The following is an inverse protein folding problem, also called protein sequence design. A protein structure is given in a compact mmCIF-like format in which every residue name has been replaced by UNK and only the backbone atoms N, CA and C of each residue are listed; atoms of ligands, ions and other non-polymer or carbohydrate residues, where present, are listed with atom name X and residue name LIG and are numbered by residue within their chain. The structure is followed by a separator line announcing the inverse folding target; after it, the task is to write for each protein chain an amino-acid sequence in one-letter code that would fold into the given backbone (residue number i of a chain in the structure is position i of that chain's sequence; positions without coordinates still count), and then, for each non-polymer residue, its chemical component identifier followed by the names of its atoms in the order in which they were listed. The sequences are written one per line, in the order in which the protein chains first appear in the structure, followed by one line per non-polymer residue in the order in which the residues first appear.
data_IF_100046314182
#
_entry.id   IF_100046314182
#
_cell.length_a   1.000
_cell.length_b   1.000
_cell.length_c   1.000
_cell.angle_alpha   90.00
_cell.angle_beta   90.00
_cell.angle_gamma   90.00
#
_symmetry.space_group_name_H-M   'P 1'
#
loop_
_entity.id
_entity.type
_entity.pdbx_description
1 polymer ?
#
# COMPACT_ATOMS: atom_id res chain seq x y z
N UNK A 1 -6.88 3.04 16.08
CA UNK A 1 -8.07 3.05 15.58
C UNK A 1 -8.23 1.62 14.68
N UNK A 2 -8.92 1.03 14.54
CA UNK A 2 -8.95 -0.44 14.26
C UNK A 2 -9.34 -0.45 12.95
N UNK A 3 -9.46 -1.00 11.76
CA UNK A 3 -9.53 -1.19 10.25
C UNK A 3 -10.44 -2.15 10.70
N UNK A 4 -11.25 -2.12 9.37
CA UNK A 4 -12.25 -3.25 8.78
C UNK A 4 -11.39 -4.57 9.02
N UNK A 5 -10.30 -4.46 8.71
CA UNK A 5 -9.62 -5.98 8.65
C UNK A 5 -8.91 -5.98 10.34
N UNK A 6 -9.01 -5.29 11.35
CA UNK A 6 -8.37 -5.43 12.24
C UNK A 6 -7.27 -4.56 12.66
N UNK A 7 -6.33 -4.35 11.50
CA UNK A 7 -5.02 -3.85 11.44
C UNK A 7 -4.95 -2.27 12.31
N UNK A 8 -3.91 -2.19 12.97
CA UNK A 8 -4.03 -1.09 13.84
C UNK A 8 -2.47 0.24 13.64
N UNK A 9 -1.67 -0.57 12.29
CA UNK A 9 -0.01 0.04 11.77
C UNK A 9 -0.05 -0.37 10.69
N UNK A 10 0.57 0.97 10.09
CA UNK A 10 1.55 0.29 9.07
C UNK A 10 2.96 0.49 8.65
N UNK A 11 3.36 -0.32 8.01
CA UNK A 11 4.97 -0.33 8.22
C UNK A 11 5.41 0.41 7.25
N UNK A 12 6.05 1.28 6.13
CA UNK A 12 6.55 1.72 4.67
C UNK A 12 8.21 1.51 4.75
N UNK A 13 8.29 1.11 3.76
CA UNK A 13 9.86 1.03 3.23
C UNK A 13 10.03 1.65 2.06
N UNK A 14 10.63 2.36 2.35
CA UNK A 14 10.90 3.43 0.96
C UNK A 14 12.16 3.23 1.00
N UNK A 15 12.52 3.33 -0.98
CA UNK A 15 13.96 3.88 -1.66
C UNK A 15 14.09 4.89 -1.44
N UNK A 16 15.68 5.37 -0.98
CA UNK A 16 15.82 6.67 -0.64
C UNK A 16 16.02 7.57 -2.29
N UNK A 17 16.33 6.99 -3.23
CA UNK A 17 16.77 7.36 -4.50
C UNK A 17 15.47 7.75 -5.75
N UNK A 18 14.35 6.45 -5.48
CA UNK A 18 13.67 6.21 -6.41
C UNK A 18 12.41 7.22 -5.54
N UNK A 19 12.07 6.62 -4.20
CA UNK A 19 10.89 7.25 -3.54
C UNK A 19 10.00 6.15 -3.34
N UNK A 20 9.98 5.04 -4.47
CA UNK A 20 9.33 3.86 -4.49
C UNK A 20 8.75 3.88 -3.00
N UNK A 21 7.47 2.96 -2.66
CA UNK A 21 7.24 2.65 -1.31
C UNK A 21 6.14 2.20 -1.36
N UNK A 22 6.98 0.97 -0.58
CA UNK A 22 6.05 -0.26 -0.17
C UNK A 22 5.37 -0.22 1.28
N UNK A 23 3.97 -0.95 1.06
CA UNK A 23 3.50 -0.68 2.68
C UNK A 23 3.05 -1.85 3.16
N UNK A 24 2.67 -2.10 4.41
CA UNK A 24 2.04 -3.45 4.99
C UNK A 24 1.83 -3.03 5.93
N UNK A 25 0.40 -3.09 6.51
CA UNK A 25 -0.65 -3.64 7.53
C UNK A 25 -0.12 -4.29 8.55
N UNK A 26 -0.48 -3.74 9.96
CA UNK A 26 0.08 -4.36 10.76
C UNK A 26 -1.09 -4.65 12.22
N UNK A 27 -1.31 -5.85 12.78
CA UNK A 27 -2.67 -5.74 13.62
C UNK A 27 -1.26 -5.27 15.30
N UNK A 28 0.09 -5.33 15.46
CA UNK A 28 0.70 -5.37 16.36
C UNK A 28 2.24 -4.80 15.65
N UNK A 29 2.93 -4.03 16.48
CA UNK A 29 4.01 -3.47 16.00
C UNK A 29 5.29 -4.36 15.89
N UNK A 30 5.26 -5.80 16.63
CA UNK A 30 6.37 -6.75 16.41
C UNK A 30 6.17 -7.72 15.21
N UNK A 31 5.32 -7.25 14.48
CA UNK A 31 4.72 -8.23 12.85
C UNK A 31 5.88 -7.27 11.95
N UNK A 32 6.62 -6.14 12.34
CA UNK A 32 7.62 -5.10 11.30
C UNK A 32 8.54 -6.18 11.06
N UNK A 33 9.31 -6.97 11.78
CA UNK A 33 10.39 -8.23 11.60
C UNK A 33 10.09 -8.92 10.66
N UNK A 34 8.67 -9.34 10.15
CA UNK A 34 8.15 -9.96 9.48
C UNK A 34 8.35 -9.98 8.24
N UNK A 35 7.59 -8.88 7.85
CA UNK A 35 7.14 -8.05 7.13
C UNK A 35 8.41 -7.02 6.45
N UNK A 36 9.33 -6.53 7.27
CA UNK A 36 10.76 -6.63 6.53
C UNK A 36 11.57 -7.73 5.68
N UNK A 37 11.27 -8.50 6.33
CA UNK A 37 12.13 -10.05 5.87
C UNK A 37 11.17 -10.23 4.44
N UNK A 38 9.94 -9.91 4.98
CA UNK A 38 8.73 -10.07 2.81
C UNK A 38 9.39 -9.35 2.01
N UNK A 39 9.57 -8.23 2.57
CA UNK A 39 10.35 -6.54 1.81
C UNK A 39 11.30 -7.39 1.07
N UNK A 40 12.38 -7.49 2.30
CA UNK A 40 13.57 -7.82 1.20
C UNK A 40 13.98 -8.49 0.63
N UNK A 41 13.35 -9.86 0.78
CA UNK A 41 13.32 -11.09 -0.17
C UNK A 41 12.90 -10.84 -1.27
N UNK A 42 11.70 -9.89 -1.37
CA UNK A 42 10.76 -9.40 -2.78
C UNK A 42 11.83 -8.42 -3.15
N UNK A 43 12.37 -7.30 -3.00
CA UNK A 43 13.03 -6.23 -3.66
C UNK A 43 14.79 -7.03 -3.67
N UNK A 44 15.47 -7.78 -3.28
CA UNK A 44 16.21 -8.12 -4.04
C UNK A 44 16.17 -8.94 -5.34
N UNK A 45 15.29 -9.55 -5.41
CA UNK A 45 14.94 -10.61 -6.35
C UNK A 45 14.43 -9.49 -7.40
N UNK A 46 13.42 -8.73 -7.72
CA UNK A 46 13.18 -7.80 -8.40
C UNK A 46 14.33 -7.04 -9.50
N UNK A 47 15.50 -6.12 -7.93
CA UNK A 47 16.30 -5.72 -8.42
C UNK A 47 17.68 -6.50 -8.64
N UNK A 48 17.86 -8.06 -8.41
CA UNK A 48 19.15 -8.28 -8.82
C UNK A 48 20.13 -8.11 -7.69
N UNK A 49 20.07 -7.28 -7.03
CA UNK A 49 20.76 -6.67 -5.60
C UNK A 49 20.89 -6.98 -4.75
N UNK A 50 22.06 -6.97 -4.03
CA UNK A 50 21.46 -7.17 -2.22
C UNK A 50 21.39 -5.44 -1.68
N UNK A 51 20.44 -5.81 -1.01
CA UNK A 51 20.15 -4.63 0.37
C UNK A 51 21.14 -4.56 0.73
N UNK A 52 21.77 -3.14 0.58
CA UNK A 52 23.09 -2.52 1.20
C UNK A 52 22.79 -1.49 2.66
N UNK A 53 22.13 -1.28 2.71
CA UNK A 53 21.37 -0.14 3.97
C UNK A 53 20.41 -0.48 4.51
N UNK A 54 19.54 -0.32 5.33
CA UNK A 54 18.40 -0.04 6.08
C UNK A 54 18.56 1.31 7.17
N UNK A 55 17.86 2.40 6.93
CA UNK A 55 17.64 2.79 7.44
C UNK A 55 16.17 3.18 8.96
N UNK A 56 16.45 3.41 9.49
CA UNK A 56 15.71 3.53 10.82
C UNK A 56 15.23 4.43 11.57
N UNK A 57 14.37 4.73 12.37
CA UNK A 57 14.78 5.57 13.59
C UNK A 57 15.03 4.83 14.94
N UNK A 58 14.45 4.96 15.86
CA UNK A 58 14.91 4.10 17.25
C UNK A 58 13.47 3.67 18.00
N UNK A 59 12.87 3.12 17.21
CA UNK A 59 12.00 2.53 17.31
C UNK A 59 12.18 1.13 17.71
N UNK A 60 11.61 0.78 18.45
CA UNK A 60 11.55 -0.77 19.98
C UNK A 60 11.46 -2.17 18.67
N UNK A 61 10.55 -1.99 17.18
CA UNK A 61 10.31 -2.96 16.20
C UNK A 61 11.87 -3.25 15.74
N UNK A 62 12.56 -2.11 15.79
CA UNK A 62 13.69 -2.49 15.19
C UNK A 62 15.31 -2.43 15.99
N UNK A 63 14.85 -2.61 16.81
CA UNK A 63 16.19 -2.65 18.33
C UNK A 63 15.86 -4.01 18.84
N UNK A 64 15.38 -5.08 18.56
CA UNK A 64 15.06 -6.60 19.01
C UNK A 64 16.54 -7.36 18.53
N UNK A 65 17.06 -8.15 19.30
CA UNK A 65 18.44 -8.96 18.77
C UNK A 65 18.23 -9.62 17.57
N UNK A 66 17.23 -10.30 17.25
CA UNK A 66 16.26 -10.88 15.62
C UNK A 66 16.85 -10.18 15.11
N UNK A 67 16.04 -8.81 15.18
CA UNK A 67 16.48 -7.70 14.02
C UNK A 67 18.10 -7.53 13.58
N UNK A 68 18.62 -7.49 14.81
CA UNK A 68 20.26 -7.02 14.58
C UNK A 68 20.88 -8.13 14.01
N UNK A 69 20.72 -9.34 14.41
CA UNK A 69 21.35 -10.68 14.39
C UNK A 69 20.61 -11.10 12.27
N UNK A 70 19.59 -10.63 11.97
CA UNK A 70 19.39 -10.52 10.75
C UNK A 70 19.96 -9.75 9.98
N UNK A 71 20.66 -8.33 10.27
CA UNK A 71 21.00 -7.29 9.26
C UNK A 71 22.42 -7.53 9.15
N UNK A 72 22.90 -8.58 10.43
CA UNK A 72 24.26 -8.82 10.39
C UNK A 72 24.13 -10.09 9.47
N UNK A 73 23.73 -10.99 9.69
CA UNK A 73 24.05 -12.33 8.74
C UNK A 73 23.54 -12.26 7.02
N UNK A 74 22.99 -10.89 6.43
CA UNK A 74 22.40 -10.76 5.77
C UNK A 74 23.54 -9.36 5.06
N UNK A 75 24.44 -8.58 5.74
CA UNK A 75 25.49 -7.99 5.27
C UNK A 75 24.37 -6.39 4.92
N UNK A 76 23.72 -6.46 6.21
CA UNK A 76 22.81 -5.28 6.01
C UNK A 76 23.47 -4.17 6.74
N UNK A 77 23.97 -3.02 6.35
CA UNK A 77 23.84 -1.99 7.25
C UNK A 77 22.85 -1.31 7.64
N UNK A 78 22.62 -1.30 9.14
CA UNK A 78 21.54 -0.71 9.82
C UNK A 78 21.88 0.51 10.47
N UNK A 79 21.80 1.86 9.53
CA UNK A 79 21.99 2.73 10.34
C UNK A 79 20.43 2.78 10.92
N UNK A 80 20.83 3.82 12.06
CA UNK A 80 19.64 4.23 13.09
C UNK A 80 19.90 5.87 13.18
N UNK A 81 18.75 6.67 13.16
CA UNK A 81 18.55 7.89 13.29
C UNK A 81 18.98 8.29 14.69
N UNK A 82 19.87 9.59 14.57
CA UNK A 82 20.48 10.14 16.13
C UNK A 82 18.66 10.76 16.24
N UNK A 83 18.54 10.46 17.55
CA UNK A 83 17.45 10.71 18.45
C UNK A 83 17.51 12.67 18.61
N UNK A 84 16.39 13.28 18.20
CA UNK A 84 15.97 14.61 18.20
C UNK A 84 16.51 15.06 17.01
N UNK A 85 16.79 14.38 15.60
CA UNK A 85 17.76 15.13 14.61
C UNK A 85 16.46 15.00 13.47
N UNK A 86 15.77 15.47 13.28
CA UNK A 86 14.61 15.30 12.09
C UNK A 86 14.96 14.88 10.68
N UNK A 87 16.27 15.77 10.49
CA UNK A 87 16.69 15.83 9.52
C UNK A 87 17.52 14.75 8.91
N UNK A 88 17.68 13.90 9.41
CA UNK A 88 17.86 12.33 9.39
C UNK A 88 16.85 11.43 9.16
N UNK A 89 15.70 12.24 9.53
CA UNK A 89 14.00 11.27 8.72
C UNK A 89 13.38 11.71 7.74
N UNK A 90 14.07 13.30 7.36
CA UNK A 90 13.01 13.85 6.77
C UNK A 90 12.13 13.55 5.78
N UNK A 91 12.94 12.24 4.61
CA UNK A 91 12.22 11.79 3.73
C UNK A 91 10.75 10.71 4.11
N UNK A 92 11.42 10.16 5.51
CA UNK A 92 10.28 9.31 5.87
C UNK A 92 9.05 10.10 6.45
N UNK A 93 9.49 10.92 7.20
CA UNK A 93 8.37 12.20 7.71
C UNK A 93 8.12 12.61 7.06
N UNK A 94 8.14 12.92 5.97
CA UNK A 94 7.28 14.11 4.81
C UNK A 94 6.38 12.68 3.94
N UNK A 95 6.88 11.81 3.56
CA UNK A 95 6.27 10.68 3.02
C UNK A 95 5.36 10.15 3.51
N UNK A 96 5.32 10.27 4.87
CA UNK A 96 4.18 9.38 5.92
C UNK A 96 3.27 10.55 6.21
N UNK A 97 3.63 12.10 6.33
CA UNK A 97 2.75 13.12 6.12
C UNK A 97 1.76 12.79 4.67
N UNK A 98 2.45 12.71 3.58
CA UNK A 98 1.61 13.11 2.71
C UNK A 98 0.94 11.73 1.99
N UNK A 99 1.18 10.65 2.65
CA UNK A 99 0.26 9.25 2.72
C UNK A 99 -1.08 9.77 3.68
N UNK A 100 -0.67 10.23 5.16
CA UNK A 100 -1.81 10.25 5.57
C UNK A 100 -2.96 11.17 5.56
N UNK A 101 -2.21 12.15 4.82
CA UNK A 101 -2.98 13.65 4.20
C UNK A 101 -3.86 13.23 2.98
N UNK A 102 -3.36 12.38 1.94
CA UNK A 102 -3.83 11.67 0.92
C UNK A 102 -5.55 11.02 1.27
N UNK A 103 -5.03 10.22 2.14
CA UNK A 103 -5.83 9.11 3.19
C UNK A 103 -6.97 9.84 3.79
N UNK A 104 -6.83 11.13 4.47
CA UNK A 104 -7.62 12.06 5.04
C UNK A 104 -8.93 12.20 3.59
N UNK A 105 -7.67 13.13 2.81
CA UNK A 105 -8.83 13.70 1.73
C UNK A 105 -9.45 12.45 0.97
N UNK A 106 -9.06 11.22 0.46
CA UNK A 106 -9.58 9.87 0.02
C UNK A 106 -11.23 9.92 0.70
N UNK A 107 -11.02 9.85 2.23
CA UNK A 107 -11.58 9.34 2.76
C UNK A 107 -12.79 10.23 2.92
N UNK A 108 -12.57 11.61 2.98
CA UNK A 108 -13.90 11.90 3.33
C UNK A 108 -14.51 12.16 2.00
N UNK A 109 -13.64 12.44 1.20
CA UNK A 109 -14.43 12.82 -0.74
C UNK A 109 -15.38 11.67 -0.92
N UNK A 110 -14.74 10.26 -0.22
CA UNK A 110 -15.56 9.23 -0.49
C UNK A 110 -16.87 8.89 0.45
N UNK A 111 -16.88 9.61 1.70
CA UNK A 111 -17.85 9.77 2.77
C UNK A 111 -17.48 8.33 3.30
N UNK A 112 -16.57 7.52 3.45
CA UNK A 112 -15.96 6.41 3.47
C UNK A 112 -15.94 6.63 5.42
N UNK A 113 -16.32 6.00 6.41
CA UNK A 113 -15.77 5.69 7.54
C UNK A 113 -14.44 5.05 7.98
N UNK A 114 -13.64 6.21 8.83
CA UNK A 114 -12.18 6.05 9.06
C UNK A 114 -11.65 4.64 9.30
N UNK A 115 -12.56 3.79 9.34
CA UNK A 115 -12.13 1.95 9.03
C UNK A 115 -11.67 1.31 8.07
N UNK A 116 -12.09 2.11 7.05
CA UNK A 116 -11.65 2.03 5.70
C UNK A 116 -9.92 2.57 5.40
N UNK A 117 -9.46 3.24 6.62
CA UNK A 117 -8.04 3.91 5.97
C UNK A 117 -6.95 2.68 5.68
N UNK A 118 -7.09 1.50 6.30
CA UNK A 118 -5.81 0.33 5.64
C UNK A 118 -5.83 0.36 3.93
N UNK A 119 -6.97 -0.17 3.77
CA UNK A 119 -7.20 0.03 1.94
C UNK A 119 -7.03 1.33 1.43
N UNK A 120 -7.32 2.38 1.55
CA UNK A 120 -6.85 3.71 1.55
C UNK A 120 -5.35 3.85 1.21
N UNK A 121 -5.00 3.56 2.49
CA UNK A 121 -2.96 3.73 2.35
C UNK A 121 -2.72 2.95 0.80
N UNK A 122 -3.47 1.81 1.10
CA UNK A 122 -2.53 1.03 -0.40
C UNK A 122 -2.85 1.42 -1.44
N UNK A 123 -4.21 2.12 -1.38
CA UNK A 123 -4.63 3.03 -3.03
C UNK A 123 -3.68 3.99 -3.13
N UNK A 124 -3.42 4.50 -1.88
CA UNK A 124 -2.74 6.21 -1.84
C UNK A 124 -0.93 5.60 -2.24
N UNK A 125 -0.35 4.56 -1.33
CA UNK A 125 0.76 4.42 -1.71
C UNK A 125 1.21 3.96 -3.42
N UNK A 126 -0.08 2.72 -4.00
CA UNK A 126 -0.31 2.62 -5.25
C UNK A 126 -0.38 3.96 -6.41
N UNK A 127 -1.27 4.76 -5.95
CA UNK A 127 -0.76 6.29 -6.67
C UNK A 127 0.19 7.02 -6.48
N UNK A 128 0.95 7.07 -5.80
CA UNK A 128 1.86 7.64 -5.09
C UNK A 128 3.48 6.93 -6.41
N UNK A 129 3.50 5.47 -6.37
CA UNK A 129 4.19 5.34 -7.02
C UNK A 129 4.55 5.49 -8.90
N UNK A 130 3.03 5.38 -9.07
CA UNK A 130 2.76 5.77 -10.18
C UNK A 130 2.69 7.18 -10.99
N UNK A 131 2.95 7.82 -9.55
CA UNK A 131 2.78 9.58 -9.82
C UNK A 131 4.34 9.90 -9.98
N UNK A 132 4.09 10.72 -10.79
CA UNK A 132 5.89 11.84 -10.96
C UNK A 132 6.32 11.97 -10.19
N UNK A 133 7.40 11.88 -9.90
CA UNK A 133 8.20 12.27 -8.38
C UNK A 133 9.45 13.26 -9.19
N UNK A 134 9.56 14.22 -8.20
CA UNK A 134 10.78 15.51 -7.96
C UNK A 134 12.12 14.90 -7.73
N UNK A 135 11.82 14.00 -6.96
CA UNK A 135 13.69 13.70 -6.91
C UNK A 135 14.26 12.70 -8.05
N UNK A 136 13.26 12.19 -8.82
CA UNK A 136 13.44 12.07 -10.24
C UNK A 136 12.82 12.83 -11.60
N UNK A 137 13.39 13.81 -11.59
CA UNK A 137 13.25 14.84 -12.69
C UNK A 137 11.77 14.56 -12.88
N UNK A 138 10.55 14.30 -12.59
CA UNK A 138 9.60 13.80 -12.76
C UNK A 138 9.22 12.90 -13.72
N UNK A 139 10.22 11.74 -13.33
CA UNK A 139 10.03 10.29 -13.63
C UNK A 139 9.02 9.64 -12.58
N UNK A 140 9.11 8.71 -13.05
CA UNK A 140 7.68 7.63 -12.34
C UNK A 140 8.44 6.81 -11.50
N UNK A 141 8.36 6.84 -9.87
CA UNK A 141 8.97 5.51 -9.27
C UNK A 141 8.98 4.00 -9.71
N UNK A 142 7.92 3.89 -9.92
CA UNK A 142 7.37 2.20 -10.36
C UNK A 142 7.99 2.21 -12.00
N UNK A 143 7.70 2.84 -12.85
CA UNK A 143 8.75 2.39 -14.25
C UNK A 143 10.37 2.39 -13.64
N UNK A 144 10.98 3.78 -13.21
CA UNK A 144 12.60 3.13 -12.59
C UNK A 144 12.66 1.93 -11.80
N UNK A 145 11.58 1.70 -10.93
CA UNK A 145 11.80 0.10 -10.33
C UNK A 145 11.74 -1.10 -11.03
N UNK A 146 11.06 -0.88 -12.03
CA UNK A 146 10.41 -2.38 -12.80
C UNK A 146 11.48 -2.19 -14.34
N UNK A 147 11.87 -1.09 -14.21
CA UNK A 147 12.81 -0.38 -15.87
C UNK A 147 11.88 -0.70 -17.30
N UNK A 148 10.34 -0.75 -16.77
CA UNK A 148 9.18 -0.78 -18.20
C UNK A 148 8.38 0.38 -17.84
N UNK A 149 7.69 0.71 -19.04
CA UNK A 149 6.27 1.91 -18.67
C UNK A 149 5.32 1.30 -18.32
N UNK A 150 4.71 2.10 -17.13
CA UNK A 150 3.53 1.88 -16.27
C UNK A 150 2.42 2.18 -17.30
N UNK A 151 1.24 1.01 -17.30
CA UNK A 151 -0.08 1.06 -18.04
C UNK A 151 -1.31 1.74 -16.96
N UNK A 152 -1.50 2.42 -16.98
CA UNK A 152 -2.77 2.94 -16.26
C UNK A 152 -3.92 2.64 -16.73
N UNK A 153 -3.76 1.62 -17.10
CA UNK A 153 -5.31 0.93 -18.21
C UNK A 153 -6.41 0.75 -17.02
N UNK A 154 -5.38 0.31 -16.24
CA UNK A 154 -6.40 -0.32 -15.24
C UNK A 154 -6.96 0.76 -13.79
N UNK A 155 -6.41 1.66 -13.96
CA UNK A 155 -6.49 2.82 -13.06
C UNK A 155 -7.97 3.50 -13.02
N UNK A 156 -8.73 3.30 -12.11
CA UNK A 156 -10.38 4.05 -11.85
C UNK A 156 -10.42 5.27 -11.10
N UNK A 157 -11.35 5.95 -11.09
CA UNK A 157 -11.81 6.77 -10.50
C UNK A 157 -12.25 6.24 -9.13
N UNK A 158 -11.34 6.35 -7.67
CA UNK A 158 -11.46 6.35 -6.65
C UNK A 158 -12.95 6.77 -5.94
N UNK A 159 -13.72 5.63 -5.40
CA UNK A 159 -15.32 6.15 -5.23
C UNK A 159 -16.21 6.06 -6.33
N UNK A 160 -16.22 5.50 -7.62
CA UNK A 160 -16.87 5.61 -8.70
C UNK A 160 -17.73 4.65 -8.45
N UNK A 161 -19.00 4.42 -9.10
CA UNK A 161 -20.08 3.72 -8.81
C UNK A 161 -19.88 2.41 -9.97
N UNK A 162 -19.79 1.08 -9.24
CA UNK A 162 -19.42 0.22 -10.01
C UNK A 162 -20.36 -0.95 -9.78
N UNK A 163 -20.34 -1.92 -10.88
CA UNK A 163 -21.56 -2.64 -10.76
C UNK A 163 -20.52 -4.53 -10.74
N UNK A 164 -20.76 -5.26 -9.93
CA UNK A 164 -20.36 -6.52 -9.96
C UNK A 164 -20.89 -7.32 -10.40
N UNK A 165 -20.06 -8.09 -11.54
CA UNK A 165 -21.13 -9.58 -11.94
C UNK A 165 -21.52 -10.52 -11.35
N UNK A 166 -22.57 -10.92 -10.96
CA UNK A 166 -23.04 -12.10 -10.11
C UNK A 166 -23.10 -13.10 -10.88
N UNK A 167 -22.29 -14.16 -10.73
CA UNK A 167 -22.42 -15.78 -11.96
C UNK A 167 -23.60 -15.94 -11.57
N UNK A 168 -23.65 -17.05 -12.60
CA UNK A 168 -25.09 -17.84 -12.76
C UNK A 168 -25.94 -18.60 -11.97
N UNK A 169 -24.32 -19.41 -10.83
CA UNK A 169 -24.74 -20.27 -10.27
C UNK A 169 -24.97 -19.68 -8.73
N UNK A 170 -24.95 -18.40 -8.54
CA UNK A 170 -25.29 -17.94 -7.40
C UNK A 170 -26.88 -17.06 -7.44
N UNK A 171 -27.03 -16.83 -8.58
CA UNK A 171 -28.48 -16.29 -8.80
C UNK A 171 -29.54 -16.78 -9.21
N UNK A 172 -30.94 -16.52 -9.21
CA UNK A 172 -32.09 -17.26 -9.48
C UNK A 172 -32.34 -16.65 -11.53
N UNK A 173 -33.32 -17.13 -11.66
CA UNK A 173 -33.27 -16.50 -13.21
C UNK A 173 -34.06 -15.23 -13.32
N UNK A 174 -35.11 -14.54 -12.12
CA UNK A 174 -35.24 -13.85 -12.20
C UNK A 174 -34.30 -12.28 -11.44
N UNK A 175 -33.16 -13.21 -10.28
CA UNK A 175 -32.50 -11.79 -9.66
C UNK A 175 -31.51 -10.92 -10.47
N UNK A 176 -30.93 -9.96 -9.98
CA UNK A 176 -30.30 -9.04 -10.64
C UNK A 176 -28.89 -9.35 -10.97
N UNK A 177 -28.54 -9.33 -12.03
CA UNK A 177 -27.25 -10.06 -13.11
C UNK A 177 -26.17 -9.18 -12.24
N UNK A 178 -26.28 -8.02 -11.74
CA UNK A 178 -24.93 -7.22 -11.21
C UNK A 178 -25.69 -6.34 -9.47
N UNK A 179 -24.75 -6.53 -8.85
CA UNK A 179 -24.82 -5.90 -7.51
C UNK A 179 -23.99 -4.49 -7.75
N UNK A 180 -24.77 -3.38 -7.27
CA UNK A 180 -24.36 -1.95 -7.27
C UNK A 180 -23.13 -2.13 -6.11
N UNK A 181 -22.25 -1.60 -6.23
CA UNK A 181 -21.11 -1.29 -5.42
C UNK A 181 -20.09 -0.19 -5.70
N UNK A 182 -19.39 0.27 -4.70
CA UNK A 182 -18.42 1.39 -4.99
C UNK A 182 -17.08 0.96 -4.77
N UNK A 183 -16.06 1.41 -6.14
CA UNK A 183 -14.67 1.32 -6.30
C UNK A 183 -13.92 1.86 -4.60
N UNK A 184 -12.91 1.21 -4.12
CA UNK A 184 -12.18 1.71 -3.41
C UNK A 184 -10.77 1.49 -2.92
N UNK A 185 -10.57 0.30 -4.08
CA UNK A 185 -8.78 0.15 -4.33
C UNK A 185 -8.76 -1.02 -5.08
N UNK A 186 -7.13 -1.27 -4.97
CA UNK A 186 -6.92 -2.63 -6.03
C UNK A 186 -6.65 -3.68 -5.06
N UNK A 187 -6.40 -4.55 -5.79
CA UNK A 187 -6.59 -5.87 -4.82
C UNK A 187 -4.95 -5.97 -4.82
N UNK A 188 -4.85 -7.69 -4.23
CA UNK A 188 -3.32 -7.65 -4.17
C UNK A 188 -2.88 -9.21 -5.46
N UNK A 189 -3.96 -9.48 -6.39
CA UNK A 189 -3.89 -9.75 -7.86
C UNK A 189 -3.72 -9.09 -9.09
N UNK A 190 -3.35 -9.25 -9.97
CA UNK A 190 -3.12 -8.23 -11.34
C UNK A 190 -4.35 -8.15 -11.73
N UNK A 191 -5.27 -7.21 -11.93
CA UNK A 191 -6.89 -6.84 -12.15
C UNK A 191 -8.08 -7.14 -11.09
N UNK A 192 -7.06 -7.09 -9.63
CA UNK A 192 -8.43 -7.24 -9.08
C UNK A 192 -8.80 -5.97 -8.81
N UNK A 193 -10.20 -5.83 -8.45
CA UNK A 193 -10.37 -4.50 -7.88
C UNK A 193 -11.40 -4.88 -6.24
N UNK A 194 -11.03 -4.04 -5.29
CA UNK A 194 -11.81 -3.80 -3.95
C UNK A 194 -12.67 -3.10 -4.21
N UNK A 195 -14.11 -3.91 -3.78
CA UNK A 195 -15.25 -3.03 -4.22
C UNK A 195 -16.10 -2.94 -2.57
N UNK A 196 -17.05 -2.01 -2.40
CA UNK A 196 -17.86 -1.83 -1.24
C UNK A 196 -19.29 -2.27 -1.63
N UNK A 197 -19.76 -3.29 -1.02
CA UNK A 197 -21.46 -3.42 -1.48
C UNK A 197 -22.00 -2.86 -0.06
N UNK A 198 -22.89 -1.44 -0.31
CA UNK A 198 -23.24 -0.64 0.85
C UNK A 198 -24.47 -1.18 1.54
N UNK A 199 -25.39 -2.09 0.62
CA UNK A 199 -26.23 -2.95 1.43
C UNK A 199 -25.89 -3.50 2.09
N UNK A 200 -25.04 -5.08 1.45
CA UNK A 200 -24.99 -6.23 2.58
C UNK A 200 -23.58 -5.57 3.60
N UNK A 201 -23.09 -4.00 3.35
CA UNK A 201 -21.75 -4.18 4.18
C UNK A 201 -20.41 -4.89 4.06
N UNK A 202 -20.73 -5.16 3.17
CA UNK A 202 -19.23 -6.43 2.50
C UNK A 202 -18.58 -6.11 2.06
N UNK A 203 -17.22 -6.22 1.91
CA UNK A 203 -16.07 -5.79 1.00
C UNK A 203 -16.14 -7.25 0.01
N UNK A 204 -15.92 -6.99 -1.59
CA UNK A 204 -16.23 -7.53 -2.63
C UNK A 204 -14.94 -7.57 -3.28
N UNK A 205 -14.02 -8.64 -3.75
CA UNK A 205 -13.27 -8.96 -4.68
C UNK A 205 -13.77 -9.22 -5.63
N UNK A 206 -13.35 -8.65 -7.44
CA UNK A 206 -13.62 -9.33 -8.46
C UNK A 206 -13.02 -8.26 -9.72
N UNK A 207 -12.84 -9.50 -9.91
CA UNK A 207 -12.70 -8.81 -11.64
C UNK A 207 -13.59 -8.04 -12.72
N UNK A 208 -14.84 -8.66 -12.72
CA UNK A 208 -15.74 -8.57 -13.55
C UNK A 208 -16.69 -7.57 -12.78
N UNK A 209 -16.06 -6.35 -13.45
CA UNK A 209 -16.24 -5.60 -12.80
C UNK A 209 -17.23 -4.18 -14.08
N UNK A 210 -18.18 -3.33 -14.20
CA UNK A 210 -18.48 -2.46 -14.89
C UNK A 210 -18.06 -1.14 -13.87
N UNK A 211 -17.37 0.12 -14.50
CA UNK A 211 -16.88 1.17 -13.62
C UNK A 211 -18.21 1.92 -14.51
N UNK A 212 -18.54 3.07 -14.10
CA UNK A 212 -19.10 4.47 -13.92
C UNK A 212 -18.56 5.57 -13.08
N UNK A 213 -17.33 6.11 -14.30
CA UNK A 213 -16.23 7.20 -13.69
C UNK A 213 -17.07 8.60 -14.24
#
# INVERSE_FOLDING_TARGET
MDSLSGNKYFVNFIDDALREVWVYLLKTKDQVFEHFNKFHAIAEREKGKPLKCLRTNNGGEYTSNEFKSYCFEKDIRHEKTIPSTPQQNGVVERMNHTIVEKVRCMLRMANLPKSFWCEVVQTVCCLINQSPSVPLELDIPEKVWIGKDVSYSYLKVFECKTFEHVPKEQRLKLDSKATPCIFFGYGDAEFDYKLWDPKKKKMIRSRDVVFYE
#
